data_IF_151957107509
#
_entry.id   IF_151957107509
#
_cell.length_a   1.000
_cell.length_b   1.000
_cell.length_c   1.000
_cell.angle_alpha   90.00
_cell.angle_beta   90.00
_cell.angle_gamma   90.00
#
_symmetry.space_group_name_H-M   'P 1'
#
loop_
_entity.id
_entity.type
_entity.pdbx_description
1 polymer ?
#
# COMPACT_ATOMS: atom_id res chain seq x y z
N UNK A 1 -20.18 -3.09 -3.79
CA UNK A 1 -19.67 -2.04 -3.51
C UNK A 1 -18.45 -1.88 -4.33
N UNK A 2 -17.78 -1.04 -5.01
CA UNK A 2 -16.22 -1.07 -5.70
C UNK A 2 -15.52 -1.18 -4.84
N UNK A 3 -14.30 -2.03 -4.92
CA UNK A 3 -13.30 -1.77 -4.52
C UNK A 3 -12.88 -0.53 -3.66
N UNK A 4 -12.47 0.00 -2.90
CA UNK A 4 -11.26 1.28 -2.88
C UNK A 4 -10.07 1.09 -3.53
N UNK A 5 -9.77 2.14 -4.07
CA UNK A 5 -8.50 2.63 -4.76
C UNK A 5 -7.08 1.76 -4.20
N UNK A 6 -6.77 2.21 -2.87
CA UNK A 6 -6.27 1.97 -2.22
C UNK A 6 -6.09 0.48 -2.32
N UNK A 7 -7.36 0.02 -1.59
CA UNK A 7 -7.04 -1.85 -1.59
C UNK A 7 -6.64 -2.35 -3.19
N UNK A 8 -7.14 -2.19 -4.00
CA UNK A 8 -6.44 -2.25 -5.76
C UNK A 8 -4.93 -2.04 -5.60
N UNK A 9 -4.25 -0.92 -5.49
CA UNK A 9 -2.49 -0.67 -5.75
C UNK A 9 -2.25 -1.75 -4.73
N UNK A 10 -2.73 -1.94 -3.49
CA UNK A 10 -1.94 -2.82 -2.74
C UNK A 10 -1.75 -3.94 -2.60
N UNK A 11 -2.63 -4.52 -3.70
CA UNK A 11 -2.93 -5.54 -4.26
C UNK A 11 -2.19 -5.87 -5.85
N UNK A 12 -2.06 -4.90 -6.50
CA UNK A 12 -1.19 -4.47 -7.95
C UNK A 12 0.66 -4.28 -7.23
N UNK A 13 0.70 -3.25 -6.07
CA UNK A 13 2.09 -3.70 -5.40
C UNK A 13 2.58 -5.10 -4.87
N UNK A 14 1.56 -5.84 -4.63
CA UNK A 14 1.73 -7.22 -3.87
C UNK A 14 2.48 -8.17 -5.06
N UNK A 15 1.67 -8.07 -6.60
CA UNK A 15 1.74 -8.48 -7.21
C UNK A 15 3.06 -8.09 -8.37
N UNK A 16 3.25 -7.20 -8.22
CA UNK A 16 4.85 -6.19 -8.50
C UNK A 16 5.83 -6.82 -7.88
N UNK A 17 5.66 -6.48 -6.35
CA UNK A 17 6.69 -7.21 -5.72
C UNK A 17 7.07 -8.37 -5.73
N UNK A 18 6.60 -9.58 -6.16
CA UNK A 18 6.64 -10.71 -6.31
C UNK A 18 7.59 -11.11 -7.51
N UNK A 19 6.84 -10.75 -8.50
CA UNK A 19 7.21 -10.74 -9.72
C UNK A 19 8.75 -9.55 -9.97
N UNK A 20 9.18 -8.70 -9.02
CA UNK A 20 10.37 -8.24 -8.81
C UNK A 20 11.75 -8.69 -8.28
N UNK A 21 10.79 -9.39 -7.59
CA UNK A 21 11.57 -10.52 -6.73
C UNK A 21 12.31 -12.01 -7.86
N UNK A 22 11.34 -12.40 -8.28
CA UNK A 22 11.59 -13.61 -9.57
C UNK A 22 12.36 -12.98 -10.82
N UNK A 23 12.42 -11.78 -10.90
CA UNK A 23 13.23 -11.06 -12.24
C UNK A 23 14.34 -10.77 -11.03
N UNK A 24 14.45 -10.98 -10.22
CA UNK A 24 16.12 -10.14 -9.22
C UNK A 24 16.66 -11.53 -9.26
N UNK A 25 15.99 -12.85 -8.77
CA UNK A 25 16.23 -14.29 -9.10
C UNK A 25 17.10 -14.51 -10.23
N UNK A 26 16.49 -14.15 -11.39
CA UNK A 26 16.45 -14.45 -12.44
C UNK A 26 17.93 -13.70 -13.30
N UNK A 27 18.29 -12.23 -12.99
CA UNK A 27 19.23 -11.47 -12.90
C UNK A 27 20.22 -12.02 -12.01
N UNK A 28 20.58 -12.30 -10.82
CA UNK A 28 21.20 -12.92 -10.16
C UNK A 28 21.87 -14.05 -11.03
N UNK A 29 20.97 -15.53 -11.54
CA UNK A 29 21.36 -16.41 -11.88
C UNK A 29 21.91 -16.41 -13.59
N UNK A 30 21.72 -15.01 -14.00
CA UNK A 30 22.48 -14.58 -15.07
C UNK A 30 23.55 -14.09 -14.98
N UNK A 31 24.13 -14.06 -13.53
CA UNK A 31 25.30 -13.18 -13.21
C UNK A 31 25.53 -11.87 -12.95
N UNK A 32 24.00 -11.17 -12.98
CA UNK A 32 23.81 -9.65 -12.54
C UNK A 32 23.95 -8.92 -14.18
N UNK A 33 23.86 -9.72 -14.73
CA UNK A 33 24.14 -8.73 -16.04
C UNK A 33 23.31 -7.27 -16.30
N UNK A 34 24.16 -6.13 -16.61
CA UNK A 34 23.43 -4.86 -15.92
C UNK A 34 23.70 -4.34 -17.45
N UNK A 35 22.64 -5.04 -18.86
CA UNK A 35 22.59 -4.97 -19.66
C UNK A 35 21.53 -6.64 -20.42
N UNK A 36 20.33 -5.65 -21.44
CA UNK A 36 20.14 -6.96 -21.96
C UNK A 36 19.31 -7.17 -21.27
N UNK A 37 18.12 -8.17 -21.97
CA UNK A 37 16.32 -8.54 -21.95
C UNK A 37 16.13 -8.56 -20.41
N UNK A 38 16.80 -9.04 -19.80
CA UNK A 38 16.93 -9.64 -17.95
C UNK A 38 16.96 -8.35 -17.30
N UNK A 39 17.61 -7.42 -17.56
CA UNK A 39 18.30 -6.11 -16.94
C UNK A 39 16.61 -5.33 -17.19
N UNK A 40 16.46 -4.81 -18.11
CA UNK A 40 15.33 -3.88 -19.31
C UNK A 40 14.53 -5.13 -18.30
N UNK A 41 13.69 -5.63 -18.28
CA UNK A 41 12.74 -6.13 -17.56
C UNK A 41 13.15 -6.05 -15.68
N UNK A 42 13.95 -6.46 -15.14
CA UNK A 42 14.31 -5.94 -14.13
C UNK A 42 14.04 -4.47 -13.73
N UNK A 43 14.62 -3.68 -14.47
CA UNK A 43 14.62 -2.23 -14.09
C UNK A 43 13.13 -1.67 -14.59
N UNK A 44 12.71 -2.07 -15.70
CA UNK A 44 10.96 -1.84 -16.06
C UNK A 44 10.40 -2.24 -14.60
N UNK A 45 10.17 -3.17 -13.99
CA UNK A 45 9.59 -3.74 -12.96
C UNK A 45 9.66 -3.13 -11.31
N UNK A 46 11.00 -2.42 -11.16
CA UNK A 46 11.50 -1.95 -10.08
C UNK A 46 10.96 -0.61 -10.15
N UNK A 47 10.77 -0.01 -11.72
CA UNK A 47 10.13 1.19 -11.67
C UNK A 47 8.69 1.18 -11.33
N UNK A 48 8.20 -0.32 -12.26
CA UNK A 48 6.80 -0.59 -11.64
C UNK A 48 6.52 -0.11 -10.25
N UNK A 49 7.00 -0.67 -9.50
CA UNK A 49 7.43 -1.34 -8.28
C UNK A 49 6.95 0.33 -7.37
N UNK A 50 8.30 1.13 -7.96
CA UNK A 50 8.14 2.64 -7.21
C UNK A 50 7.00 3.25 -7.56
N UNK A 51 6.65 3.36 -9.07
CA UNK A 51 5.53 4.46 -9.44
C UNK A 51 3.86 4.11 -8.75
N UNK A 52 4.00 2.79 -8.21
CA UNK A 52 2.94 2.14 -7.56
C UNK A 52 2.87 2.96 -6.51
N UNK A 53 4.10 2.52 -5.18
CA UNK A 53 4.31 3.35 -4.08
C UNK A 53 4.17 5.13 -4.24
N UNK A 54 4.69 5.63 -5.08
CA UNK A 54 4.25 6.77 -5.53
C UNK A 54 2.86 7.01 -5.23
N UNK A 55 2.09 5.83 -5.80
CA UNK A 55 0.53 6.66 -6.31
C UNK A 55 -0.39 6.25 -4.74
N UNK A 56 0.08 5.24 -3.82
CA UNK A 56 -0.08 4.75 -2.44
C UNK A 56 -0.01 6.27 -1.71
N UNK A 57 1.39 5.80 -1.46
CA UNK A 57 1.53 7.65 -0.97
C UNK A 57 0.54 8.72 -0.93
N UNK A 58 0.35 8.91 -2.31
CA UNK A 58 -0.55 10.04 -2.78
C UNK A 58 -2.20 9.61 -2.45
N UNK A 59 -2.73 8.33 -1.93
CA UNK A 59 -4.17 8.70 -2.16
C UNK A 59 -4.18 8.39 -0.66
N UNK A 60 -2.83 7.95 0.22
CA UNK A 60 -2.94 8.40 1.46
C UNK A 60 -3.10 9.79 2.03
N UNK A 61 -2.22 10.49 2.11
CA UNK A 61 -2.42 11.32 1.66
C UNK A 61 -3.28 12.63 1.86
N UNK A 62 -3.56 11.91 0.46
CA UNK A 62 -5.14 12.84 0.18
C UNK A 62 -6.51 12.25 0.98
N UNK A 63 -6.49 11.30 1.76
CA UNK A 63 -7.22 10.98 2.29
C UNK A 63 -7.47 11.60 3.62
N UNK A 64 -5.52 12.16 4.08
CA UNK A 64 -5.78 13.10 5.07
C UNK A 64 -6.41 14.53 5.29
N UNK A 65 -5.83 15.12 3.49
CA UNK A 65 -6.45 16.60 3.09
C UNK A 65 -7.82 16.81 2.69
N UNK A 66 -8.50 15.59 2.50
CA UNK A 66 -9.99 15.87 2.45
C UNK A 66 -10.50 15.05 3.25
N UNK A 67 -10.53 15.21 4.24
CA UNK A 67 -11.51 14.72 5.72
C UNK A 67 -12.50 15.59 5.35
N UNK A 68 -13.92 15.09 5.19
CA UNK A 68 -15.09 15.60 5.66
C UNK A 68 -15.55 16.05 6.67
N UNK A 69 -15.08 15.19 7.65
CA UNK A 69 -15.43 15.14 9.17
C UNK A 69 -15.00 16.85 9.47
N UNK A 70 -13.98 17.50 9.45
CA UNK A 70 -13.43 19.11 9.21
C UNK A 70 -14.74 19.69 8.84
N UNK A 71 -15.78 19.33 8.13
CA UNK A 71 -16.54 20.00 7.16
C UNK A 71 -18.26 19.80 8.14
N UNK A 72 -18.17 18.39 8.41
CA UNK A 72 -20.05 18.33 9.16
C UNK A 72 -19.49 17.82 10.57
N UNK A 73 -18.60 18.05 11.23
CA UNK A 73 -18.85 17.99 12.86
C UNK A 73 -19.22 17.28 13.56
N UNK A 74 -18.49 16.13 12.63
CA UNK A 74 -18.27 14.59 13.75
C UNK A 74 -17.33 14.80 14.29
N UNK A 75 -17.43 13.86 16.11
CA UNK A 75 -15.97 13.27 16.10
C UNK A 75 -15.45 11.69 15.70
N UNK A 76 -14.30 11.79 14.95
CA UNK A 76 -13.75 10.98 14.37
C UNK A 76 -12.39 10.86 15.42
N UNK A 77 -11.92 9.46 15.74
CA UNK A 77 -10.84 9.19 16.29
C UNK A 77 -9.59 9.66 15.29
N UNK A 78 -9.50 10.83 14.94
CA UNK A 78 -8.65 11.75 14.07
C UNK A 78 -7.25 11.22 14.46
N UNK A 79 -6.93 11.06 15.48
CA UNK A 79 -5.33 10.60 16.13
C UNK A 79 -4.85 8.76 15.66
N UNK A 80 -5.93 7.96 16.25
CA UNK A 80 -5.72 6.80 15.52
C UNK A 80 -5.50 6.54 13.88
N UNK A 81 -6.78 7.16 12.93
CA UNK A 81 -6.22 7.51 11.68
C UNK A 81 -5.31 7.77 11.59
N UNK A 82 -4.79 9.26 11.98
CA UNK A 82 -3.38 9.15 11.68
C UNK A 82 -2.62 8.87 11.56
N UNK A 83 -2.46 7.66 13.24
CA UNK A 83 -0.80 6.89 13.28
C UNK A 83 -1.16 5.72 12.24
N UNK A 84 -2.39 5.16 12.21
CA UNK A 84 -2.71 4.08 11.07
C UNK A 84 -2.20 4.30 9.78
N UNK A 85 -2.20 6.03 9.58
CA UNK A 85 -1.78 5.97 7.89
C UNK A 85 -0.14 6.41 8.08
N UNK A 86 0.24 7.21 9.26
CA UNK A 86 1.88 6.66 9.29
C UNK A 86 2.84 5.86 9.19
N UNK A 87 1.65 4.71 9.90
CA UNK A 87 2.30 3.06 9.75
C UNK A 87 2.29 2.95 8.90
N UNK A 88 1.10 2.92 7.73
CA UNK A 88 1.00 2.86 5.78
C UNK A 88 2.42 3.28 5.33
N UNK A 89 2.74 4.51 5.24
CA UNK A 89 3.47 5.73 5.04
C UNK A 89 4.85 4.72 5.03
N UNK A 90 5.28 4.38 6.43
CA UNK A 90 6.62 3.94 7.02
C UNK A 90 6.61 2.53 6.22
N UNK A 91 5.56 1.72 6.33
CA UNK A 91 5.88 0.29 5.59
C UNK A 91 6.19 0.47 3.90
N UNK A 92 5.68 1.59 3.32
CA UNK A 92 5.52 2.12 2.05
C UNK A 92 7.08 2.52 1.79
N UNK A 93 8.09 3.12 2.78
CA UNK A 93 9.23 3.44 2.67
C UNK A 93 10.16 2.72 2.88
N UNK A 94 9.82 1.35 3.63
CA UNK A 94 10.59 0.10 3.87
C UNK A 94 10.21 -0.58 2.42
N UNK A 95 9.20 -0.89 2.03
CA UNK A 95 8.99 -1.70 0.61
C UNK A 95 9.97 -0.72 -0.42
N UNK A 96 9.94 0.56 -0.39
CA UNK A 96 10.56 1.17 -1.22
C UNK A 96 12.16 0.85 -1.11
N UNK A 97 12.54 0.97 0.09
CA UNK A 97 14.43 0.73 0.39
C UNK A 97 14.81 -0.84 -0.14
N UNK A 98 13.43 -1.68 -0.12
CA UNK A 98 13.68 -2.95 -0.31
C UNK A 98 13.89 -3.25 -1.93
N UNK A 99 12.78 -2.49 -2.97
CA UNK A 99 12.73 -2.60 -4.01
C UNK A 99 14.24 -2.25 -4.84
N UNK A 100 14.58 -1.27 -4.00
CA UNK A 100 16.36 -1.23 -4.67
C UNK A 100 17.73 -1.80 -4.16
N UNK A 101 17.40 -2.24 -2.46
CA UNK A 101 18.57 -2.98 -2.21
C UNK A 101 18.06 -4.74 -1.13
N UNK A 102 17.34 -4.70 -1.85
CA UNK A 102 16.75 -6.27 -0.59
C UNK A 102 15.99 -6.86 -1.09
N UNK A 103 15.76 -7.08 -2.91
CA UNK A 103 14.41 -7.21 -3.41
C UNK A 103 13.90 -8.88 -3.01
N UNK A 104 14.37 -9.82 -2.80
CA UNK A 104 14.29 -11.50 -2.16
C UNK A 104 13.39 -10.67 -0.96
N UNK A 105 13.32 -9.83 -0.03
CA UNK A 105 12.47 -9.51 1.05
C UNK A 105 11.02 -8.73 0.93
N UNK A 106 10.64 -8.69 -0.92
CA UNK A 106 9.54 -7.83 -1.26
C UNK A 106 8.47 -8.68 -1.03
N UNK A 107 8.40 -9.92 -0.92
CA UNK A 107 7.09 -10.71 -1.08
C UNK A 107 6.90 -10.44 0.26
N UNK A 108 7.05 -10.77 1.30
CA UNK A 108 6.96 -10.80 2.88
C UNK A 108 6.41 -9.52 2.81
N UNK A 109 7.03 -8.25 2.93
CA UNK A 109 6.77 -6.92 2.71
C UNK A 109 5.41 -6.62 1.92
N UNK A 110 5.44 -6.36 0.95
CA UNK A 110 4.23 -6.09 0.12
C UNK A 110 3.01 -7.04 0.73
N UNK A 111 3.12 -8.38 0.98
CA UNK A 111 1.88 -9.56 1.54
C UNK A 111 1.40 -8.21 2.98
N UNK A 112 2.58 -8.19 3.79
CA UNK A 112 2.57 -6.90 5.12
C UNK A 112 1.00 -5.82 4.93
N UNK A 113 1.93 -5.19 3.69
CA UNK A 113 0.94 -4.29 3.19
C UNK A 113 -0.55 -3.68 3.21
N UNK A 114 -0.72 -5.18 2.18
CA UNK A 114 -2.02 -5.42 1.86
C UNK A 114 -2.83 -5.66 3.41
N UNK A 115 -2.27 -6.50 3.80
CA UNK A 115 -3.04 -6.61 4.95
C UNK A 115 -3.61 -5.86 6.02
N UNK A 116 -2.24 -5.07 6.35
CA UNK A 116 -2.35 -3.57 6.90
C UNK A 116 -3.41 -2.59 6.53
N UNK A 117 -3.59 -2.03 5.21
CA UNK A 117 -4.61 -1.74 4.12
C UNK A 117 -5.89 -2.16 4.52
N UNK A 118 -6.09 -3.52 4.43
CA UNK A 118 -7.61 -4.45 4.81
C UNK A 118 -7.62 -4.54 5.80
N UNK A 119 -7.41 -4.67 6.84
CA UNK A 119 -6.94 -4.19 8.60
C UNK A 119 -7.56 -2.81 8.85
N UNK A 120 -7.00 -1.73 7.90
CA UNK A 120 -7.77 -0.28 8.32
C UNK A 120 -8.98 -0.14 7.54
N UNK A 121 -9.21 -0.53 6.48
CA UNK A 121 -10.33 -0.84 5.40
C UNK A 121 -11.81 -0.99 6.51
N UNK A 122 -11.23 -2.14 7.06
CA UNK A 122 -12.08 -3.12 7.87
C UNK A 122 -12.52 -2.45 9.07
N UNK A 123 -12.20 -1.78 9.80
CA UNK A 123 -11.85 -0.44 11.46
C UNK A 123 -12.98 1.01 10.70
N UNK A 124 -12.56 1.28 9.23
CA UNK A 124 -13.06 2.04 8.66
C UNK A 124 -14.61 1.83 8.04
N UNK A 125 -14.67 0.77 7.70
CA UNK A 125 -16.22 -0.18 7.49
C UNK A 125 -17.25 -0.32 8.71
N UNK A 126 -16.65 -0.45 9.96
CA UNK A 126 -17.22 -0.84 11.20
C UNK A 126 -17.88 0.98 11.52
N UNK A 127 -16.73 1.41 12.15
CA UNK A 127 -17.20 2.92 12.27
C UNK A 127 -18.76 3.81 11.25
N UNK A 128 -18.79 3.22 10.58
CA UNK A 128 -19.95 3.87 9.52
C UNK A 128 -20.91 2.87 9.80
N UNK A 129 -21.23 2.09 10.45
CA UNK A 129 -21.96 0.71 10.72
C UNK A 129 -22.75 1.11 12.40
N UNK A 130 -22.44 2.45 12.77
CA UNK A 130 -22.76 2.93 14.21
C UNK A 130 -24.26 2.82 14.60
N UNK A 131 -25.11 2.30 14.78
CA UNK A 131 -26.32 1.74 14.89
C UNK A 131 -26.72 3.45 15.97
N UNK A 132 -27.55 4.01 14.93
CA UNK A 132 -28.61 5.29 15.76
C UNK A 132 -29.36 4.15 16.84
N UNK A 133 -29.49 4.51 18.05
CA UNK A 133 -30.64 3.57 18.82
C UNK A 133 -31.87 4.45 18.58
N UNK A 134 -32.61 3.66 17.26
CA UNK A 134 -33.80 3.89 17.48
C UNK A 134 -34.81 3.30 18.87
N UNK A 135 -34.92 3.97 19.74
CA UNK A 135 -35.63 4.08 20.94
C UNK A 135 -36.99 4.86 21.23
N UNK A 136 -37.78 3.85 20.22
CA UNK A 136 -39.31 4.88 20.68
C UNK A 136 -40.04 4.15 21.75
N UNK A 137 -40.13 4.83 22.75
CA UNK A 137 -41.50 5.08 23.21
C UNK A 137 -41.23 6.13 24.44
#
# INVERSE_FOLDING_TARGET
>A
MSEPVILKLARDLEWLGCELEYQGMKHAHEGFPEAGPTWEAFVRQRQGVLATIEKLERELKSSVKYNPTSLVGVTYPIGEALDAIAIQIEALEDIRSSAVGAVNELPVKVRGFTQLVQMYLNVLGQQGSGKRPSGSR
#
